data_IF_469501155858
#
_entry.id   IF_469501155858
#
_cell.length_a   1.000
_cell.length_b   1.000
_cell.length_c   1.000
_cell.angle_alpha   90.00
_cell.angle_beta   90.00
_cell.angle_gamma   90.00
#
_symmetry.space_group_name_H-M   'P 1'
#
loop_
_entity.id
_entity.type
_entity.pdbx_description
1 polymer ?
#
# COMPACT_ATOMS: atom_id res chain seq x y z
N UNK A 1 -26.54 -40.62 65.11
CA UNK A 1 -26.84 -40.94 63.75
C UNK A 1 -27.08 -39.72 62.80
N UNK A 2 -25.84 -39.96 61.86
CA UNK A 2 -26.15 -39.15 60.99
C UNK A 2 -25.13 -37.94 61.11
N UNK A 3 -23.60 -37.72 60.67
CA UNK A 3 -22.74 -37.88 59.50
C UNK A 3 -22.49 -36.54 58.72
N UNK A 4 -21.46 -36.39 59.01
CA UNK A 4 -20.73 -35.81 57.64
C UNK A 4 -21.28 -34.54 56.55
N UNK A 5 -21.15 -33.49 56.50
CA UNK A 5 -21.13 -32.70 55.50
C UNK A 5 -20.08 -31.66 54.94
N UNK A 6 -19.22 -31.69 55.23
CA UNK A 6 -18.05 -31.11 55.20
C UNK A 6 -16.90 -31.96 53.96
N UNK A 7 -17.30 -32.62 53.68
CA UNK A 7 -16.25 -33.58 52.23
C UNK A 7 -16.39 -33.41 51.00
N UNK A 8 -17.12 -32.03 50.53
CA UNK A 8 -17.28 -32.18 48.77
C UNK A 8 -16.67 -31.28 48.38
N UNK A 9 -15.70 -30.52 48.59
CA UNK A 9 -14.94 -29.34 48.05
C UNK A 9 -13.01 -29.99 47.44
N UNK A 10 -13.01 -31.25 47.12
CA UNK A 10 -12.24 -31.62 46.44
C UNK A 10 -11.88 -31.71 45.56
N UNK A 11 -11.43 -30.41 44.90
CA UNK A 11 -10.75 -30.15 43.14
C UNK A 11 -10.52 -31.16 42.86
N UNK A 12 -10.52 -32.07 41.90
CA UNK A 12 -10.06 -32.94 41.27
C UNK A 12 -8.40 -32.90 40.92
N UNK A 13 -7.62 -34.08 41.18
CA UNK A 13 -5.93 -33.69 41.14
C UNK A 13 -6.02 -33.27 39.68
N UNK A 14 -5.27 -32.26 39.56
CA UNK A 14 -4.43 -31.73 38.46
C UNK A 14 -3.77 -32.84 37.75
N UNK A 15 -4.03 -33.63 36.73
CA UNK A 15 -2.96 -34.65 36.39
C UNK A 15 -1.28 -34.28 36.30
N UNK A 16 -1.05 -34.52 37.41
CA UNK A 16 0.30 -34.39 37.53
C UNK A 16 1.23 -34.82 36.92
N UNK A 17 1.44 -34.38 35.47
CA UNK A 17 2.40 -34.72 34.50
C UNK A 17 3.61 -35.22 35.58
N UNK A 18 4.06 -36.55 35.38
CA UNK A 18 5.41 -37.27 35.84
C UNK A 18 6.51 -36.77 36.15
N UNK A 19 7.24 -36.24 37.15
CA UNK A 19 8.64 -35.36 37.25
C UNK A 19 9.35 -35.90 36.08
N UNK A 20 9.02 -37.67 35.70
CA UNK A 20 10.58 -38.35 34.65
C UNK A 20 9.78 -37.55 33.05
N UNK A 21 8.65 -37.26 32.71
CA UNK A 21 8.66 -36.54 31.40
C UNK A 21 8.94 -35.12 31.73
N UNK A 22 8.91 -34.32 32.35
CA UNK A 22 9.58 -33.71 32.47
C UNK A 22 10.82 -33.06 32.46
N UNK A 23 12.02 -34.02 33.36
CA UNK A 23 13.13 -35.00 33.15
C UNK A 23 13.30 -35.31 31.49
N UNK A 24 12.85 -36.23 30.91
CA UNK A 24 12.73 -36.37 29.91
C UNK A 24 12.70 -35.63 28.52
N UNK A 25 11.41 -34.62 28.49
CA UNK A 25 11.22 -33.13 27.78
C UNK A 25 12.58 -32.37 28.20
N UNK A 26 13.03 -32.01 29.27
CA UNK A 26 14.34 -30.95 29.31
C UNK A 26 15.42 -31.45 28.95
N UNK A 27 15.28 -33.22 28.97
CA UNK A 27 16.94 -33.90 27.88
C UNK A 27 16.68 -33.68 26.80
N UNK A 28 15.57 -33.60 25.93
CA UNK A 28 15.38 -33.93 24.27
C UNK A 28 15.92 -32.25 24.20
N UNK A 29 14.81 -30.84 25.22
CA UNK A 29 14.98 -29.49 24.55
C UNK A 29 16.76 -29.60 24.93
N UNK A 30 17.69 -29.71 25.81
CA UNK A 30 19.19 -29.63 25.67
C UNK A 30 19.52 -30.30 24.68
N UNK A 31 19.69 -31.82 24.31
CA UNK A 31 20.15 -32.51 23.38
C UNK A 31 19.77 -31.20 21.75
N UNK A 32 18.63 -31.03 21.94
CA UNK A 32 18.08 -29.79 20.97
C UNK A 32 19.00 -28.53 20.47
N UNK A 33 19.46 -27.83 21.87
CA UNK A 33 20.01 -26.72 22.05
C UNK A 33 21.71 -26.69 21.79
N UNK A 34 21.79 -28.31 22.17
CA UNK A 34 23.51 -28.05 21.41
C UNK A 34 23.55 -28.75 20.63
N UNK A 35 22.80 -29.53 20.07
CA UNK A 35 22.95 -29.68 18.52
C UNK A 35 23.14 -28.55 17.81
N UNK A 36 21.92 -27.63 17.95
CA UNK A 36 21.88 -26.65 16.98
C UNK A 36 22.98 -25.23 17.32
N UNK A 37 23.39 -25.78 18.72
CA UNK A 37 24.93 -24.52 18.83
C UNK A 37 26.14 -25.56 18.36
N UNK A 38 25.96 -26.74 18.51
CA UNK A 38 27.15 -27.37 17.76
C UNK A 38 27.16 -26.94 15.85
N UNK A 39 25.84 -26.80 15.65
CA UNK A 39 26.03 -26.79 14.06
C UNK A 39 26.01 -25.25 13.55
N UNK A 40 26.40 -24.77 14.65
CA UNK A 40 26.32 -22.89 14.94
C UNK A 40 25.36 -22.02 14.23
N UNK A 41 23.96 -22.74 13.74
CA UNK A 41 22.78 -22.30 13.47
C UNK A 41 22.19 -21.55 14.47
N UNK A 42 22.41 -21.37 15.90
CA UNK A 42 21.71 -21.11 16.94
C UNK A 42 22.03 -19.42 16.51
N UNK A 43 22.80 -18.64 16.70
CA UNK A 43 23.86 -17.62 16.49
C UNK A 43 22.77 -16.51 15.11
N UNK A 44 23.12 -17.51 13.86
CA UNK A 44 22.20 -16.79 13.08
C UNK A 44 20.75 -17.02 12.76
N UNK A 45 19.99 -18.17 13.36
CA UNK A 45 18.62 -18.01 13.70
C UNK A 45 17.90 -16.37 14.64
N UNK A 46 18.97 -16.72 15.83
CA UNK A 46 19.09 -15.38 16.78
C UNK A 46 18.85 -14.25 15.67
N UNK A 47 19.84 -14.27 15.37
CA UNK A 47 20.15 -12.70 14.40
C UNK A 47 19.14 -12.38 13.11
N UNK A 48 18.54 -13.29 13.05
CA UNK A 48 17.67 -13.55 11.71
C UNK A 48 16.28 -13.20 12.42
N UNK A 49 15.84 -13.50 13.81
CA UNK A 49 15.16 -13.22 14.49
C UNK A 49 14.89 -11.55 15.01
N UNK A 50 16.21 -11.19 15.89
CA UNK A 50 16.47 -9.76 16.19
C UNK A 50 16.31 -8.97 14.89
N UNK A 51 16.49 -9.44 13.34
CA UNK A 51 15.82 -8.66 12.00
C UNK A 51 14.66 -8.35 11.66
N UNK A 52 13.48 -9.63 12.33
CA UNK A 52 12.40 -9.67 11.62
C UNK A 52 11.44 -7.80 12.20
N UNK A 53 11.68 -7.42 13.43
CA UNK A 53 10.87 -6.34 13.97
C UNK A 53 11.24 -5.06 12.65
N UNK A 54 12.85 -5.05 12.64
CA UNK A 54 13.09 -3.84 11.48
C UNK A 54 12.56 -4.29 9.78
N UNK A 55 12.66 -5.77 9.60
CA UNK A 55 11.85 -5.85 8.09
C UNK A 55 10.70 -5.65 7.96
N UNK A 56 9.97 -5.64 9.37
CA UNK A 56 8.10 -5.12 9.65
C UNK A 56 8.29 -3.81 9.61
N UNK A 57 9.11 -2.79 10.15
CA UNK A 57 8.90 -1.14 10.27
C UNK A 57 8.92 -1.37 8.81
N UNK A 58 10.27 -1.42 8.41
CA UNK A 58 10.43 -1.07 6.80
C UNK A 58 9.21 -1.64 6.30
N UNK A 59 8.64 -2.77 5.76
CA UNK A 59 7.25 -3.00 5.12
C UNK A 59 6.23 -2.25 5.34
N UNK A 60 5.91 -1.52 6.83
CA UNK A 60 5.01 -0.57 7.00
C UNK A 60 5.30 0.80 6.33
N UNK A 61 6.90 0.96 6.98
CA UNK A 61 6.92 2.48 5.88
C UNK A 61 6.86 2.36 4.34
N UNK A 62 7.10 1.35 3.83
CA UNK A 62 7.12 1.51 2.16
C UNK A 62 4.97 1.17 2.16
N UNK A 63 4.82 0.10 2.99
CA UNK A 63 3.18 0.38 3.23
C UNK A 63 2.33 1.76 3.27
N UNK A 64 2.96 2.47 4.10
CA UNK A 64 2.22 4.07 4.24
C UNK A 64 2.55 4.84 3.21
N UNK A 65 4.25 4.86 2.82
CA UNK A 65 4.41 5.50 1.43
C UNK A 65 3.10 5.29 0.43
N UNK A 66 3.50 4.55 0.13
CA UNK A 66 2.97 3.84 -1.20
C UNK A 66 1.54 4.19 -1.32
N UNK A 67 0.16 3.71 0.08
CA UNK A 67 -1.02 4.45 -0.01
C UNK A 67 -0.94 5.77 0.53
N UNK A 68 -0.11 6.84 0.62
CA UNK A 68 0.25 8.02 0.63
C UNK A 68 0.35 9.06 -0.90
N UNK A 69 1.14 8.09 -1.52
CA UNK A 69 1.77 8.68 -2.87
C UNK A 69 0.79 7.83 -3.88
N UNK A 70 -0.06 6.57 -3.92
CA UNK A 70 -1.94 6.58 -4.07
C UNK A 70 -2.69 7.71 -4.10
N UNK A 71 -2.99 7.86 -3.09
CA UNK A 71 -4.28 8.57 -2.52
C UNK A 71 -3.60 9.72 -3.43
N UNK A 72 -2.36 10.70 -3.25
CA UNK A 72 -1.95 11.88 -4.19
C UNK A 72 -2.52 11.75 -5.60
N UNK A 73 -1.80 10.46 -6.18
CA UNK A 73 -2.25 10.12 -8.05
C UNK A 73 -3.29 10.39 -7.77
N UNK A 74 -4.42 10.20 -7.16
CA UNK A 74 -5.81 9.34 -7.76
C UNK A 74 -6.37 10.85 -7.51
N UNK A 75 -6.08 11.68 -6.29
CA UNK A 75 -6.36 12.84 -6.23
C UNK A 75 -6.68 13.97 -7.34
N UNK A 76 -4.73 13.66 -8.00
CA UNK A 76 -4.73 14.74 -8.91
C UNK A 76 -5.08 14.39 -10.20
N UNK A 77 -5.02 13.28 -10.25
CA UNK A 77 -6.21 12.35 -11.58
C UNK A 77 -7.45 12.88 -11.42
N UNK A 78 -8.15 12.67 -10.45
CA UNK A 78 -9.61 13.23 -10.52
C UNK A 78 -10.16 14.52 -10.83
N UNK A 79 -8.98 15.13 -10.55
CA UNK A 79 -8.74 17.03 -10.45
C UNK A 79 -8.56 17.27 -11.76
N UNK A 80 -7.91 16.78 -12.42
CA UNK A 80 -7.46 16.66 -13.99
C UNK A 80 -8.80 16.11 -14.95
N UNK A 81 -9.32 15.16 -14.55
CA UNK A 81 -10.79 14.65 -15.12
C UNK A 81 -12.09 15.63 -14.96
N UNK A 82 -12.04 16.70 -13.87
CA UNK A 82 -13.11 17.29 -13.53
C UNK A 82 -12.42 18.49 -14.50
N UNK A 83 -11.13 18.96 -14.28
CA UNK A 83 -11.09 20.09 -15.45
C UNK A 83 -11.32 20.15 -16.86
N UNK A 84 -10.52 18.52 -17.13
CA UNK A 84 -10.84 18.31 -18.86
C UNK A 84 -12.21 18.29 -19.31
N UNK A 85 -13.18 17.75 -18.71
CA UNK A 85 -14.95 17.35 -18.52
C UNK A 85 -15.05 18.53 -18.39
N UNK A 86 -15.19 19.72 -17.70
CA UNK A 86 -15.28 20.90 -17.81
C UNK A 86 -15.41 21.69 -18.88
N UNK A 87 -13.67 22.17 -19.66
CA UNK A 87 -13.19 22.41 -20.73
C UNK A 87 -14.03 21.85 -22.13
N UNK A 88 -14.46 20.30 -22.05
CA UNK A 88 -15.01 20.42 -23.40
C UNK A 88 -16.76 20.29 -23.46
N UNK A 89 -17.08 20.56 -22.31
CA UNK A 89 -18.09 20.97 -22.14
C UNK A 89 -18.41 22.80 -22.77
N UNK A 90 -17.54 23.33 -21.94
CA UNK A 90 -17.28 24.85 -22.52
C UNK A 90 -17.04 24.88 -24.54
N UNK A 91 -15.85 24.02 -24.62
CA UNK A 91 -15.88 23.86 -26.24
C UNK A 91 -16.66 23.77 -26.86
N UNK A 92 -18.05 22.70 -26.52
CA UNK A 92 -19.18 22.22 -27.21
C UNK A 92 -20.41 23.32 -26.96
N UNK A 93 -20.10 24.39 -26.05
CA UNK A 93 -21.22 25.75 -25.46
C UNK A 93 -20.05 26.50 -26.81
N UNK A 94 -19.24 27.18 -26.67
CA UNK A 94 -18.88 27.84 -27.45
C UNK A 94 -18.65 27.61 -29.32
N UNK A 95 -18.61 26.69 -29.68
CA UNK A 95 -18.72 25.62 -30.83
C UNK A 95 -19.94 26.13 -31.39
N UNK A 96 -20.92 25.77 -30.99
CA UNK A 96 -22.45 26.52 -30.82
C UNK A 96 -23.02 27.57 -30.77
N UNK A 97 -22.54 28.20 -30.42
CA UNK A 97 -22.32 29.80 -30.33
C UNK A 97 -21.85 30.06 -31.38
N UNK A 98 -20.55 30.10 -32.11
CA UNK A 98 -19.94 30.31 -33.62
C UNK A 98 -20.56 29.89 -34.43
N UNK A 99 -21.05 28.87 -34.34
CA UNK A 99 -22.18 27.89 -35.38
C UNK A 99 -23.17 29.07 -35.95
N UNK A 100 -23.75 29.58 -34.49
CA UNK A 100 -25.25 30.18 -34.35
C UNK A 100 -25.02 31.61 -34.99
N UNK A 101 -24.14 32.14 -34.50
CA UNK A 101 -23.95 33.60 -34.71
C UNK A 101 -22.57 33.71 -34.58
N UNK A 102 -21.40 33.51 -35.32
CA UNK A 102 -19.91 33.74 -35.13
C UNK A 102 -20.03 35.06 -34.58
N UNK A 103 -20.43 36.43 -35.22
CA UNK A 103 -19.92 37.44 -34.93
C UNK A 103 -20.30 38.35 -33.62
N UNK A 104 -21.38 37.46 -33.09
CA UNK A 104 -21.98 37.96 -31.89
C UNK A 104 -21.56 36.83 -30.61
N UNK A 105 -21.20 35.62 -31.17
CA UNK A 105 -19.99 35.17 -29.93
C UNK A 105 -18.98 35.79 -29.86
N UNK A 106 -18.35 36.05 -30.95
CA UNK A 106 -16.57 37.57 -31.17
C UNK A 106 -17.33 37.91 -29.96
N UNK A 107 -18.02 39.24 -30.71
CA UNK A 107 -18.99 40.43 -29.87
C UNK A 107 -19.07 39.80 -28.46
N UNK A 108 -19.25 39.22 -27.91
CA UNK A 108 -20.06 39.00 -26.68
C UNK A 108 -19.13 38.96 -25.65
N UNK A 109 -17.76 38.81 -26.10
CA UNK A 109 -16.76 38.30 -25.00
C UNK A 109 -16.05 36.98 -24.67
N UNK A 110 -17.45 36.24 -25.06
CA UNK A 110 -17.25 34.50 -24.28
C UNK A 110 -16.53 33.89 -24.98
N UNK A 111 -15.81 34.07 -26.28
CA UNK A 111 -14.89 33.31 -27.12
C UNK A 111 -13.33 33.73 -26.66
N UNK A 112 -13.52 35.17 -25.92
CA UNK A 112 -11.84 35.25 -25.03
C UNK A 112 -11.88 34.96 -23.91
N UNK A 113 -12.84 34.98 -23.24
CA UNK A 113 -13.04 34.01 -22.13
C UNK A 113 -12.56 32.78 -21.68
N UNK A 114 -13.42 32.22 -22.76
CA UNK A 114 -12.91 30.84 -23.19
C UNK A 114 -11.32 30.16 -23.18
N UNK A 115 -10.99 31.16 -24.18
CA UNK A 115 -9.43 31.36 -24.30
C UNK A 115 -8.90 31.35 -22.94
N UNK A 116 -9.08 32.40 -22.71
CA UNK A 116 -8.43 32.40 -20.82
C UNK A 116 -8.65 31.35 -19.90
N UNK A 117 -9.87 30.98 -20.09
CA UNK A 117 -10.04 29.67 -19.58
C UNK A 117 -9.37 28.36 -19.30
N UNK A 118 -9.36 27.87 -20.71
CA UNK A 118 -8.46 26.85 -21.56
C UNK A 118 -6.97 26.79 -20.88
N UNK A 119 -6.18 28.09 -21.15
CA UNK A 119 -5.20 28.30 -20.78
C UNK A 119 -4.95 28.26 -19.15
N UNK A 120 -5.88 28.94 -18.41
CA UNK A 120 -5.98 28.81 -16.97
C UNK A 120 -5.92 27.02 -16.36
N UNK A 121 -6.92 26.18 -17.18
CA UNK A 121 -7.20 24.85 -16.92
C UNK A 121 -6.25 23.62 -17.64
N UNK A 122 -5.55 24.28 -18.73
CA UNK A 122 -4.15 23.78 -18.67
C UNK A 122 -3.12 23.73 -17.79
N UNK A 123 -3.04 24.69 -17.66
CA UNK A 123 -1.97 25.17 -16.45
C UNK A 123 -2.33 23.97 -15.09
N UNK A 124 -3.59 24.03 -14.64
CA UNK A 124 -4.07 23.26 -13.51
C UNK A 124 -3.55 22.10 -14.19
N UNK A 125 -3.96 21.37 -15.22
CA UNK A 125 -3.66 19.98 -15.19
C UNK A 125 -2.09 20.04 -15.54
N UNK A 126 -1.55 20.80 -15.99
CA UNK A 126 0.16 20.79 -15.99
C UNK A 126 0.95 20.56 -14.58
N UNK A 127 -0.09 21.34 -13.60
CA UNK A 127 0.53 21.21 -11.74
C UNK A 127 0.31 19.72 -11.76
N UNK A 128 -1.40 19.51 -12.22
CA UNK A 128 -1.30 18.16 -11.47
C UNK A 128 -0.49 17.06 -12.16
N UNK A 129 -0.36 17.12 -13.45
CA UNK A 129 0.77 16.26 -13.75
C UNK A 129 1.83 16.12 -12.72
N UNK A 130 2.72 17.22 -13.01
CA UNK A 130 3.87 17.76 -12.49
C UNK A 130 3.48 17.02 -10.93
N UNK A 131 2.58 16.98 -10.10
CA UNK A 131 2.38 16.40 -8.76
C UNK A 131 2.50 14.98 -9.16
N UNK A 132 2.03 14.70 -9.56
CA UNK A 132 1.83 12.96 -10.40
C UNK A 132 3.74 12.51 -10.17
N UNK A 133 4.03 13.55 -11.59
CA UNK A 133 5.28 13.33 -11.54
C UNK A 133 6.31 13.47 -10.33
N UNK A 134 6.51 14.44 -9.41
CA UNK A 134 6.92 14.59 -7.91
C UNK A 134 6.26 13.79 -7.22
N UNK A 135 5.14 12.85 -6.72
CA UNK A 135 5.13 12.03 -5.96
C UNK A 135 6.18 10.94 -6.31
N UNK A 136 7.31 10.36 -7.31
CA UNK A 136 8.43 9.93 -7.58
C UNK A 136 9.20 10.09 -6.62
N UNK A 137 9.29 10.43 -4.78
CA UNK A 137 10.01 10.02 -3.93
C UNK A 137 9.92 8.21 -3.92
N UNK A 138 8.85 7.84 -4.80
CA UNK A 138 8.52 6.24 -5.13
C UNK A 138 9.58 5.26 -6.50
N UNK A 139 10.33 6.53 -7.26
CA UNK A 139 11.67 6.33 -8.06
C UNK A 139 12.67 5.61 -7.52
N UNK A 140 12.90 5.73 -6.90
CA UNK A 140 13.87 4.91 -5.49
C UNK A 140 14.03 3.52 -5.02
N UNK A 141 12.54 3.27 -4.87
CA UNK A 141 11.94 1.99 -4.45
C UNK A 141 11.29 1.35 -5.95
N UNK A 142 11.16 2.04 -6.60
CA UNK A 142 10.58 1.17 -8.17
C UNK A 142 11.56 1.32 -8.99
N UNK A 143 12.83 1.92 -9.00
CA UNK A 143 14.08 1.14 -9.71
C UNK A 143 14.52 -0.18 -9.39
N UNK A 144 14.20 -0.68 -8.78
CA UNK A 144 14.17 -2.51 -8.43
C UNK A 144 12.89 -3.16 -9.10
N UNK A 145 11.74 -2.57 -9.21
CA UNK A 145 10.49 -3.20 -9.60
C UNK A 145 10.06 -2.99 -11.05
N UNK A 146 9.89 -2.08 -11.31
CA UNK A 146 9.99 -1.70 -13.20
C UNK A 146 10.80 -2.54 -14.37
N UNK A 147 12.33 -3.23 -13.98
CA UNK A 147 12.72 -3.86 -15.17
C UNK A 147 11.68 -5.20 -14.79
N UNK A 148 11.30 -5.61 -13.70
CA UNK A 148 10.84 -6.78 -13.93
C UNK A 148 8.88 -6.92 -13.95
N UNK A 149 8.28 -5.66 -13.87
CA UNK A 149 7.30 -5.41 -14.51
C UNK A 149 7.15 -5.23 -16.40
N UNK A 150 7.90 -4.74 -16.93
CA UNK A 150 8.15 -4.61 -18.25
C UNK A 150 8.69 -6.09 -18.48
N UNK A 151 9.30 -7.20 -18.14
CA UNK A 151 9.50 -7.96 -18.58
C UNK A 151 7.98 -8.86 -18.24
N UNK A 152 7.05 -8.73 -17.35
CA UNK A 152 6.27 -9.36 -17.07
C UNK A 152 5.34 -8.85 -18.46
N UNK A 153 5.01 -7.72 -18.74
CA UNK A 153 4.62 -7.18 -19.74
C UNK A 153 4.83 -7.75 -21.37
N UNK A 154 5.60 -8.02 -20.93
CA UNK A 154 6.58 -8.85 -22.57
C UNK A 154 6.51 -10.36 -22.85
N UNK A 155 6.45 -11.00 -21.38
CA UNK A 155 6.11 -12.40 -21.62
C UNK A 155 4.21 -12.26 -21.79
N UNK A 156 3.50 -11.54 -21.26
CA UNK A 156 2.11 -11.32 -21.60
C UNK A 156 1.88 -11.44 -23.39
N UNK A 157 2.70 -10.49 -23.65
CA UNK A 157 2.47 -9.85 -25.55
C UNK A 157 2.91 -11.27 -25.87
N UNK A 158 3.74 -11.88 -25.31
CA UNK A 158 4.18 -13.42 -26.49
C UNK A 158 3.37 -14.70 -25.70
N UNK A 159 2.18 -14.42 -25.13
CA UNK A 159 1.41 -15.37 -24.67
C UNK A 159 -0.05 -15.70 -25.31
N UNK A 160 -0.61 -14.12 -25.91
CA UNK A 160 -1.74 -13.93 -26.43
C UNK A 160 -1.65 -12.99 -27.86
#
# INVERSE_FOLDING_TARGET
>A
MKMDDTALLAHPPTPSTSPEVFQQLGAITRQLHDTLAQLGVTPKLQQAAEGLPDARSRLNYIAEKTAAAANKVLNSVDQAKMEHTRIAAETRRIAAAIVADPVKAVASGSVMNFVSDVEAATARIDADLTDIMMAQDFHDLTGRWWPRWCRWRAIWKTAW
#
